data_IF_822620174732
#
_entry.id   IF_822620174732
#
_cell.length_a   1.000
_cell.length_b   1.000
_cell.length_c   1.000
_cell.angle_alpha   90.00
_cell.angle_beta   90.00
_cell.angle_gamma   90.00
#
_symmetry.space_group_name_H-M   'P 1'
#
loop_
_entity.id
_entity.type
_entity.pdbx_description
1 polymer ?
#
# COMPACT_ATOMS: atom_id res chain seq x y z
N UNK A 1 -8.21 8.82 -20.24
CA UNK A 1 -9.20 7.34 -19.66
C UNK A 1 -8.21 7.11 -18.43
N UNK A 2 -8.90 7.27 -17.28
CA UNK A 2 -8.53 6.93 -16.14
C UNK A 2 -8.14 5.18 -16.04
N UNK A 3 -7.51 4.44 -15.55
CA UNK A 3 -7.73 3.08 -15.30
C UNK A 3 -7.57 3.26 -13.45
N UNK A 4 -7.35 2.50 -12.59
CA UNK A 4 -7.19 2.21 -11.47
C UNK A 4 -5.78 2.64 -11.19
N UNK A 5 -5.38 2.90 -10.30
CA UNK A 5 -3.99 3.14 -9.42
C UNK A 5 -3.70 1.77 -8.91
N UNK A 6 -2.91 1.12 -8.65
CA UNK A 6 -2.36 -0.18 -7.93
C UNK A 6 -1.11 0.56 -7.23
N UNK A 7 -1.15 0.30 -5.86
CA UNK A 7 0.46 0.43 -5.63
C UNK A 7 0.38 -1.22 -4.07
N UNK A 8 1.92 -1.32 -4.46
CA UNK A 8 2.25 -3.06 -3.93
C UNK A 8 3.67 -2.73 -3.31
N UNK A 9 3.35 -2.90 -2.09
CA UNK A 9 4.75 -2.77 -1.29
C UNK A 9 5.12 -3.76 -0.17
N UNK A 10 6.20 -4.47 -0.23
CA UNK A 10 6.68 -5.87 0.27
C UNK A 10 7.93 -5.18 1.70
N UNK A 11 7.67 -5.49 2.53
CA UNK A 11 8.13 -5.89 3.77
C UNK A 11 8.86 -6.49 4.60
N UNK A 12 10.02 -6.55 5.19
CA UNK A 12 10.47 -7.44 5.93
C UNK A 12 9.73 -7.31 7.51
N UNK A 13 9.56 -8.38 8.18
CA UNK A 13 8.84 -8.26 9.68
C UNK A 13 10.29 -8.16 10.73
N UNK A 14 10.27 -7.30 11.67
CA UNK A 14 11.31 -7.80 12.98
C UNK A 14 11.39 -9.28 13.29
N UNK A 15 12.47 -9.84 13.34
CA UNK A 15 12.41 -10.96 14.11
C UNK A 15 11.05 -10.80 15.58
N UNK A 16 10.40 -11.77 16.22
CA UNK A 16 10.09 -12.10 17.43
C UNK A 16 8.78 -11.14 17.34
N UNK A 17 8.31 -9.99 15.87
CA UNK A 17 7.38 -9.10 16.14
C UNK A 17 6.08 -9.58 15.01
N UNK A 18 5.78 -11.31 14.73
CA UNK A 18 4.77 -11.50 14.04
C UNK A 18 3.67 -11.25 14.33
N UNK A 19 2.93 -11.51 15.75
CA UNK A 19 1.87 -11.54 16.53
C UNK A 19 1.71 -9.84 16.62
N UNK A 20 2.21 -9.08 16.87
CA UNK A 20 2.17 -7.62 16.63
C UNK A 20 1.96 -7.26 15.04
N UNK A 21 2.64 -7.56 14.15
CA UNK A 21 2.75 -7.11 12.93
C UNK A 21 1.03 -7.70 12.65
N UNK A 22 0.16 -8.75 13.13
CA UNK A 22 -0.86 -9.38 12.41
C UNK A 22 -2.06 -8.31 13.28
N UNK A 23 -1.92 -7.95 14.56
CA UNK A 23 -2.57 -7.35 15.25
C UNK A 23 -2.79 -5.81 14.65
N UNK A 24 -1.70 -5.59 14.41
CA UNK A 24 -1.61 -4.15 13.62
C UNK A 24 -2.21 -3.86 12.15
N UNK A 25 -1.74 -4.91 11.57
CA UNK A 25 -2.57 -5.24 10.29
C UNK A 25 -4.10 -5.75 10.22
N UNK A 26 -4.75 -6.06 11.02
CA UNK A 26 -5.92 -6.28 11.35
C UNK A 26 -6.43 -4.35 11.93
N UNK A 27 -5.95 -3.70 12.62
CA UNK A 27 -6.65 -2.25 13.07
C UNK A 27 -6.34 -1.79 11.95
N UNK A 28 -5.26 -1.49 10.97
CA UNK A 28 -5.15 -1.07 9.49
C UNK A 28 -6.25 -1.13 8.53
N UNK A 29 -7.20 -2.47 8.75
CA UNK A 29 -7.46 -2.78 7.65
C UNK A 29 -8.81 -2.05 8.09
N UNK A 30 -9.23 -2.23 9.21
CA UNK A 30 -10.43 -1.61 10.26
C UNK A 30 -10.79 -0.55 9.49
N UNK A 31 -9.34 0.38 10.05
CA UNK A 31 -9.38 1.91 9.72
C UNK A 31 -9.70 2.37 8.54
N UNK A 32 -8.86 1.62 7.53
CA UNK A 32 -8.83 1.92 5.91
C UNK A 32 -10.43 1.48 5.68
N UNK A 33 -11.14 1.01 5.95
CA UNK A 33 -12.49 0.22 5.62
C UNK A 33 -13.32 1.10 6.31
N UNK A 34 -13.14 1.79 7.32
CA UNK A 34 -13.80 3.12 8.33
C UNK A 34 -13.62 4.40 7.40
N UNK A 35 -12.61 4.90 6.69
CA UNK A 35 -12.39 6.14 6.40
C UNK A 35 -11.70 6.57 5.26
N UNK A 36 -12.00 5.28 4.51
CA UNK A 36 -11.36 5.79 2.96
C UNK A 36 -12.65 4.90 1.94
N UNK A 37 -13.46 5.60 1.61
CA UNK A 37 -14.80 5.28 1.21
C UNK A 37 -14.40 4.77 -0.49
N UNK A 38 -13.52 5.64 -1.26
CA UNK A 38 -13.13 5.31 -2.56
C UNK A 38 -12.29 4.46 -2.86
N UNK A 39 -11.12 3.58 -1.77
CA UNK A 39 -10.37 2.75 -2.13
C UNK A 39 -11.21 1.50 -2.32
N UNK A 40 -11.15 0.87 -3.46
CA UNK A 40 -11.51 -0.34 -4.05
C UNK A 40 -10.80 -1.80 -3.32
N UNK A 41 -9.74 -1.88 -2.78
CA UNK A 41 -9.29 -2.95 -2.29
C UNK A 41 -8.13 -2.53 -1.62
N UNK A 42 -8.12 -3.08 -0.13
CA UNK A 42 -7.10 -3.09 0.69
C UNK A 42 -6.53 -4.64 1.07
N UNK A 43 -5.66 -4.72 0.77
CA UNK A 43 -5.08 -6.42 1.06
C UNK A 43 -3.64 -6.66 1.61
N UNK A 44 -3.58 -7.14 2.72
CA UNK A 44 -2.30 -7.74 3.39
C UNK A 44 -2.17 -8.86 3.76
N UNK A 45 -0.67 -9.42 3.03
CA UNK A 45 -0.54 -10.76 2.51
C UNK A 45 0.69 -10.98 3.82
N UNK A 46 1.01 -12.13 3.96
CA UNK A 46 1.81 -13.17 4.91
C UNK A 46 2.53 -13.75 3.91
N UNK A 47 3.75 -14.35 4.15
CA UNK A 47 4.41 -15.27 3.62
C UNK A 47 4.37 -16.44 4.65
N UNK A 48 4.50 -17.90 4.06
CA UNK A 48 4.18 -18.88 5.12
C UNK A 48 5.29 -19.04 6.39
N UNK A 49 6.36 -18.09 5.72
CA UNK A 49 7.40 -18.23 7.60
C UNK A 49 6.55 -17.23 8.11
N UNK A 50 6.07 -16.24 7.33
CA UNK A 50 5.89 -14.89 8.80
C UNK A 50 6.58 -13.96 8.68
N UNK A 51 7.71 -13.86 7.76
CA UNK A 51 8.73 -13.18 7.67
C UNK A 51 8.64 -12.15 6.84
N UNK A 52 7.53 -11.98 6.24
CA UNK A 52 7.56 -10.76 5.13
C UNK A 52 6.07 -10.22 4.94
N UNK A 53 5.83 -9.11 4.92
CA UNK A 53 4.38 -8.53 4.62
C UNK A 53 4.02 -7.92 3.32
N UNK A 54 3.41 -8.19 2.46
CA UNK A 54 2.97 -7.34 1.47
C UNK A 54 1.58 -6.51 1.41
N UNK A 55 1.76 -5.60 0.93
CA UNK A 55 0.64 -4.61 1.48
C UNK A 55 0.01 -4.61 -0.37
N UNK A 56 -1.21 -4.92 -0.87
CA UNK A 56 -1.51 -4.45 -2.06
C UNK A 56 -3.00 -3.58 -1.72
N UNK A 57 -2.64 -2.34 -2.67
CA UNK A 57 -3.94 -1.30 -3.09
C UNK A 57 -4.64 -1.12 -3.66
N UNK A 58 -5.82 -0.71 -4.54
CA UNK A 58 -6.57 -0.94 -5.01
C UNK A 58 -6.91 0.32 -5.13
N UNK A 59 -6.82 1.73 -5.71
CA UNK A 59 -7.89 2.70 -5.76
C UNK A 59 -8.65 3.35 -7.30
N UNK A 60 -9.40 4.31 -7.36
CA UNK A 60 -9.98 4.22 -8.51
C UNK A 60 -8.76 5.40 -8.91
N UNK A 61 -8.11 6.20 -8.87
CA UNK A 61 -6.85 7.17 -9.45
C UNK A 61 -6.09 7.52 -8.22
N UNK A 62 -5.43 8.16 -8.67
CA UNK A 62 -4.44 8.54 -7.60
C UNK A 62 -4.49 9.73 -6.41
N UNK A 63 -5.32 10.60 -6.85
CA UNK A 63 -5.81 11.30 -5.64
C UNK A 63 -6.72 10.20 -4.74
N UNK A 64 -7.38 9.28 -4.55
CA UNK A 64 -7.16 8.21 -3.71
C UNK A 64 -6.04 7.74 -3.08
N UNK A 65 -4.86 7.40 -3.68
CA UNK A 65 -3.94 7.40 -2.62
C UNK A 65 -3.31 8.51 -2.50
N UNK A 66 -3.12 9.45 -2.70
CA UNK A 66 -2.70 10.40 -1.94
C UNK A 66 -3.37 10.77 -0.81
N UNK A 67 -4.64 10.98 -0.86
CA UNK A 67 -6.16 10.75 0.43
C UNK A 67 -5.54 9.94 1.60
N UNK A 68 -5.07 8.24 1.36
CA UNK A 68 -4.64 7.30 1.73
C UNK A 68 -3.59 7.55 2.61
N UNK A 69 -2.61 8.66 1.65
CA UNK A 69 -1.08 9.03 2.78
C UNK A 69 -1.53 9.71 3.73
N UNK A 70 -2.60 10.76 3.61
CA UNK A 70 -2.81 11.94 4.53
C UNK A 70 -3.53 11.37 5.78
N UNK A 71 -4.31 10.12 5.47
CA UNK A 71 -5.35 9.92 6.23
C UNK A 71 -4.68 8.95 7.34
N UNK A 72 -3.50 7.99 6.45
CA UNK A 72 -2.85 6.79 7.35
C UNK A 72 -1.37 7.10 7.80
N UNK A 73 -1.23 8.58 8.25
CA UNK A 73 0.25 9.05 8.42
C UNK A 73 0.47 8.45 9.84
N UNK A 74 -0.38 8.53 10.48
CA UNK A 74 0.03 7.55 11.85
C UNK A 74 0.56 6.49 11.88
N UNK A 75 -0.24 5.50 11.12
CA UNK A 75 -0.01 4.49 11.02
C UNK A 75 1.88 3.97 10.34
N UNK A 76 1.84 4.78 9.20
CA UNK A 76 3.29 5.14 8.24
C UNK A 76 4.37 5.36 9.04
N UNK A 77 3.82 6.60 10.94
CA UNK A 77 5.21 6.86 11.15
C UNK A 77 5.30 5.79 12.27
N UNK A 78 4.59 4.48 12.71
CA UNK A 78 4.89 3.51 13.65
C UNK A 78 5.20 2.33 13.28
N UNK A 79 4.85 2.17 11.40
CA UNK A 79 5.15 0.57 10.84
C UNK A 79 6.41 0.18 11.29
N UNK A 80 7.11 0.82 11.07
CA UNK A 80 8.47 0.16 11.52
C UNK A 80 8.91 0.12 13.24
N UNK A 81 7.57 0.11 13.89
CA UNK A 81 7.95 -0.77 15.39
C UNK A 81 7.52 -2.48 15.04
N UNK A 82 7.29 -2.96 13.63
CA UNK A 82 7.26 -4.55 13.70
C UNK A 82 7.55 -4.32 12.52
N UNK A 83 7.70 -3.40 11.57
CA UNK A 83 8.59 -3.92 10.16
C UNK A 83 9.84 -3.25 10.45
N UNK A 84 10.79 -4.01 9.07
CA UNK A 84 12.34 -3.95 9.25
C UNK A 84 12.53 -3.08 8.42
N UNK A 85 12.60 -3.90 6.83
CA UNK A 85 12.93 -3.03 5.56
C UNK A 85 11.73 -3.64 4.76
N UNK A 86 12.12 -2.17 3.92
CA UNK A 86 10.65 -2.33 2.48
C UNK A 86 11.81 -2.97 1.63
N UNK A 87 11.63 -4.42 1.03
CA UNK A 87 11.64 -4.73 -0.15
C UNK A 87 12.08 -4.41 -1.39
N UNK A 88 10.87 -3.96 -2.02
CA UNK A 88 10.18 -3.47 -3.22
C UNK A 88 8.82 -2.52 -2.85
N UNK A 89 8.74 -2.06 -3.88
CA UNK A 89 7.40 -0.51 -4.31
C UNK A 89 7.46 -0.45 -5.50
N UNK A 90 6.30 -0.61 -5.68
CA UNK A 90 5.53 -0.77 -7.03
C UNK A 90 4.01 -0.41 -7.42
N UNK A 91 4.23 0.38 -8.32
CA UNK A 91 3.34 1.87 -8.83
C UNK A 91 2.39 1.34 -10.20
N UNK A 92 1.43 1.44 -10.34
CA UNK A 92 0.69 0.88 -11.66
C UNK A 92 -0.59 2.35 -11.36
N UNK A 93 -0.43 2.68 -12.84
CA UNK A 93 -1.36 3.84 -12.76
C UNK A 93 -0.41 5.14 -12.94
N UNK A 94 -1.72 6.11 -13.83
CA UNK A 94 -1.09 7.89 -13.70
C UNK A 94 -0.88 8.09 -12.37
N UNK A 95 0.38 8.62 -12.67
CA UNK A 95 1.00 9.31 -11.02
C UNK A 95 0.86 10.73 -11.49
N UNK A 96 0.22 11.55 -10.23
CA UNK A 96 0.22 13.34 -10.55
C UNK A 96 1.52 13.78 -9.60
N UNK A 97 1.94 14.70 -9.70
CA UNK A 97 3.07 15.19 -9.23
C UNK A 97 3.04 15.18 -7.79
N UNK A 98 1.89 15.78 -7.28
CA UNK A 98 1.36 15.70 -6.22
C UNK A 98 1.93 14.60 -5.50
N UNK A 99 1.58 13.14 -6.22
CA UNK A 99 1.69 12.22 -5.63
C UNK A 99 3.19 11.44 -5.87
N UNK A 100 3.82 11.85 -6.67
CA UNK A 100 5.34 11.29 -7.00
C UNK A 100 6.30 12.31 -5.67
N UNK A 101 5.48 13.59 -5.18
CA UNK A 101 6.43 14.57 -4.10
C UNK A 101 6.14 13.83 -3.03
N UNK A 102 5.06 13.16 -2.58
CA UNK A 102 4.40 12.33 -1.07
C UNK A 102 5.27 11.39 -1.41
N UNK A 103 5.61 10.50 -2.21
CA UNK A 103 5.79 9.26 -1.79
C UNK A 103 7.39 9.31 -1.77
N UNK A 104 8.11 10.37 -2.39
CA UNK A 104 9.24 10.57 -2.17
C UNK A 104 9.65 10.62 -0.98
N UNK A 105 8.96 10.96 -0.25
CA UNK A 105 9.28 11.16 1.07
C UNK A 105 9.61 10.01 2.05
N UNK A 106 8.86 9.11 1.39
CA UNK A 106 9.47 7.91 2.12
C UNK A 106 10.42 6.88 1.80
N UNK A 107 10.92 7.36 0.72
CA UNK A 107 12.64 6.89 0.14
C UNK A 107 13.09 5.91 1.16
N UNK A 108 13.53 4.87 0.44
CA UNK A 108 14.60 4.17 1.18
C UNK A 108 15.41 3.33 0.33
N UNK A 109 16.66 3.56 0.63
CA UNK A 109 17.93 2.89 -0.16
C UNK A 109 17.73 1.71 -0.42
N UNK A 110 17.89 0.78 -1.58
CA UNK A 110 17.92 -0.61 -1.47
C UNK A 110 16.72 -1.24 -1.74
N UNK A 111 15.49 -0.49 -1.67
CA UNK A 111 14.55 -1.37 -2.37
C UNK A 111 14.33 -1.05 -3.57
N UNK A 112 13.61 -2.09 -4.46
CA UNK A 112 13.59 -2.26 -5.63
C UNK A 112 12.30 -1.18 -5.96
N UNK A 113 12.19 -0.56 -7.41
CA UNK A 113 10.94 0.26 -7.13
C UNK A 113 10.95 0.49 -9.15
N UNK A 114 9.59 -0.05 -8.96
CA UNK A 114 8.74 -0.23 -10.28
C UNK A 114 7.44 1.06 -10.28
N UNK A 115 7.61 1.82 -11.53
CA UNK A 115 6.65 2.55 -12.13
C UNK A 115 6.03 1.91 -13.28
N UNK A 116 4.84 1.83 -13.62
CA UNK A 116 4.18 1.31 -14.85
C UNK A 116 2.93 2.30 -15.04
N UNK A 117 3.28 3.69 -15.55
CA UNK A 117 2.17 4.89 -15.37
C UNK A 117 1.18 4.63 -16.98
N UNK A 118 1.15 4.10 -17.65
CA UNK A 118 0.20 4.04 -18.75
C UNK A 118 -0.38 2.86 -18.38
N UNK A 119 -1.85 3.13 -18.36
CA UNK A 119 -2.77 1.93 -18.24
C UNK A 119 -3.13 1.63 -19.73
N UNK A 120 -2.85 0.48 -20.21
CA UNK A 120 -2.63 -0.20 -21.30
C UNK A 120 -4.37 -0.75 -21.57
N UNK A 121 -5.02 -1.76 -20.75
CA UNK A 121 -6.08 -2.45 -20.91
C UNK A 121 -6.37 -2.93 -19.71
N UNK A 122 -7.55 -3.43 -19.16
CA UNK A 122 -8.29 -3.90 -17.80
C UNK A 122 -9.68 -3.37 -17.62
N UNK A 123 -9.91 -3.97 -16.43
CA UNK A 123 -11.72 -3.73 -15.85
C UNK A 123 -11.34 -4.02 -14.36
N UNK A 124 -12.56 -3.43 -13.79
CA UNK A 124 -12.64 -3.71 -12.65
C UNK A 124 -13.89 -3.65 -12.25
N UNK A 125 -14.31 -4.80 -11.90
CA UNK A 125 -15.55 -5.35 -11.40
C UNK A 125 -15.85 -5.14 -9.60
N UNK A 126 -16.97 -4.48 -9.44
CA UNK A 126 -16.74 -3.81 -8.23
C UNK A 126 -18.17 -4.32 -7.72
N UNK A 127 -18.96 -5.16 -8.00
CA UNK A 127 -19.96 -6.42 -7.44
C UNK A 127 -19.83 -7.72 -7.85
N UNK A 128 -18.79 -8.35 -7.40
CA UNK A 128 -18.60 -9.47 -7.59
C UNK A 128 -19.15 -10.41 -6.09
N UNK A 129 -19.66 -11.73 -6.38
CA UNK A 129 -20.13 -12.45 -5.20
C UNK A 129 -19.40 -13.11 -4.94
#
# INVERSE_FOLDING_TARGET
MTGPFIAVFTYTIKPGKLEEARKRCGELVDFVETNEPRMIAFHLFLDEEGSKLTVVQVHPDAASMEFHLQVNAKHFATAFDYLDKQLNEQYYGPMSEALAAELSKWDEPGRKLIRMPVHEAGFTRTNVR
#
